data_IF_811844903513
#
_entry.id   IF_811844903513
#
_cell.length_a   1.000
_cell.length_b   1.000
_cell.length_c   1.000
_cell.angle_alpha   90.00
_cell.angle_beta   90.00
_cell.angle_gamma   90.00
#
_symmetry.space_group_name_H-M   'P 1'
#
loop_
_entity.id
_entity.type
_entity.pdbx_description
1 polymer ?
#
# COMPACT_ATOMS: atom_id res chain seq x y z
N UNK A 1 11.11 8.72 8.06
CA UNK A 1 11.50 8.46 9.73
C UNK A 1 11.66 7.00 9.68
N UNK A 2 10.29 6.50 9.19
CA UNK A 2 10.31 4.76 9.30
C UNK A 2 11.40 4.22 8.56
N UNK A 3 11.90 4.59 7.11
CA UNK A 3 13.05 4.33 6.45
C UNK A 3 14.39 4.45 6.96
N UNK A 4 14.14 5.52 7.30
CA UNK A 4 15.66 6.56 8.62
C UNK A 4 15.52 5.39 9.85
N UNK A 5 14.44 4.64 10.06
CA UNK A 5 14.64 3.95 11.61
C UNK A 5 15.09 2.21 11.12
N UNK A 6 14.59 1.70 9.72
CA UNK A 6 15.08 0.55 9.60
C UNK A 6 16.33 0.57 8.73
N UNK A 7 17.05 1.44 7.87
CA UNK A 7 18.40 1.86 7.93
C UNK A 7 19.33 1.71 9.06
N UNK A 8 18.64 2.48 10.26
CA UNK A 8 19.88 2.13 11.62
C UNK A 8 19.47 0.99 12.37
N UNK A 9 18.78 0.14 11.40
CA UNK A 9 18.72 -1.83 12.26
C UNK A 9 19.83 -2.09 11.50
N UNK A 10 19.84 -1.82 10.33
CA UNK A 10 21.45 -2.32 9.69
C UNK A 10 20.58 -3.57 8.39
N UNK A 11 20.89 -3.30 7.22
CA UNK A 11 20.47 -4.00 6.02
C UNK A 11 20.34 -5.30 6.25
N UNK A 12 21.32 -5.98 6.67
CA UNK A 12 20.87 -7.34 7.26
C UNK A 12 19.80 -7.89 8.61
N UNK A 13 19.21 -6.60 9.02
CA UNK A 13 17.43 -6.61 9.31
C UNK A 13 16.56 -6.39 8.86
N UNK A 14 16.67 -5.87 8.19
CA UNK A 14 15.12 -5.45 7.11
C UNK A 14 14.43 -6.56 6.90
N UNK A 15 15.04 -8.32 6.22
CA UNK A 15 14.33 -8.95 5.85
C UNK A 15 13.53 -9.78 7.41
N UNK A 16 14.18 -9.65 8.75
CA UNK A 16 13.24 -9.72 10.09
C UNK A 16 12.10 -8.61 10.10
N UNK A 17 12.51 -7.48 10.07
CA UNK A 17 11.17 -6.49 9.99
C UNK A 17 10.06 -6.56 9.21
N UNK A 18 10.39 -7.31 8.04
CA UNK A 18 9.11 -7.77 6.81
C UNK A 18 8.72 -8.80 7.57
N UNK A 19 8.79 -9.62 8.49
CA UNK A 19 8.79 -10.93 9.19
C UNK A 19 8.09 -10.35 9.98
N UNK A 20 8.83 -9.44 11.22
CA UNK A 20 7.54 -8.80 12.03
C UNK A 20 6.16 -8.17 12.21
N UNK A 21 6.40 -7.53 10.92
CA UNK A 21 5.46 -6.60 9.92
C UNK A 21 4.13 -7.77 9.53
N UNK A 22 4.35 -8.75 8.56
CA UNK A 22 4.01 -10.00 8.57
C UNK A 22 2.92 -10.36 10.09
N UNK A 23 3.76 -10.84 10.77
CA UNK A 23 3.35 -11.32 12.53
C UNK A 23 2.65 -10.71 12.74
N UNK A 24 2.64 -9.34 12.96
CA UNK A 24 1.88 -8.66 13.71
C UNK A 24 0.60 -8.28 12.99
N UNK A 25 0.95 -8.16 11.76
CA UNK A 25 -0.46 -7.96 10.66
C UNK A 25 -1.47 -8.82 11.23
N UNK A 26 -0.95 -10.10 10.86
CA UNK A 26 -1.53 -11.24 10.83
C UNK A 26 -2.12 -11.39 11.88
N UNK A 27 -1.73 -10.99 13.37
CA UNK A 27 -2.43 -11.06 14.73
C UNK A 27 -3.36 -10.44 14.81
N UNK A 28 -2.98 -8.97 14.51
CA UNK A 28 -4.02 -7.90 14.60
C UNK A 28 -5.32 -8.18 13.39
N UNK A 29 -5.55 -8.73 12.35
CA UNK A 29 -6.63 -8.88 11.28
C UNK A 29 -7.65 -9.58 12.39
N UNK A 30 -7.62 -10.50 13.10
CA UNK A 30 -8.81 -11.54 13.59
C UNK A 30 -9.15 -10.40 14.45
N UNK A 31 -8.15 -9.50 15.39
CA UNK A 31 -8.95 -8.22 16.23
C UNK A 31 -9.76 -7.36 15.07
N UNK A 32 -9.33 -7.33 14.32
CA UNK A 32 -9.73 -6.13 13.37
C UNK A 32 -11.39 -6.22 12.95
N UNK A 33 -10.99 -7.87 12.17
CA UNK A 33 -12.37 -8.84 11.72
C UNK A 33 -13.95 -8.66 12.78
N UNK A 34 -13.25 -8.63 14.00
CA UNK A 34 -14.50 -8.91 15.15
C UNK A 34 -14.81 -7.21 15.41
N UNK A 35 -14.24 -6.34 15.81
CA UNK A 35 -14.53 -5.36 15.61
C UNK A 35 -15.01 -4.31 14.56
N UNK A 36 -14.98 -4.40 13.38
CA UNK A 36 -15.77 -4.02 11.97
C UNK A 36 -16.91 -5.10 12.05
N UNK A 37 -16.85 -6.44 12.55
CA UNK A 37 -18.41 -6.81 12.40
C UNK A 37 -19.13 -6.35 13.45
N UNK A 38 -18.72 -5.71 14.53
CA UNK A 38 -19.23 -5.30 15.83
C UNK A 38 -20.05 -3.58 15.97
N UNK A 39 -19.73 -2.87 14.96
CA UNK A 39 -18.91 -1.48 15.32
C UNK A 39 -19.79 -0.98 13.76
N UNK A 40 -20.66 -0.16 13.79
CA UNK A 40 -21.08 0.70 12.69
C UNK A 40 -19.36 1.57 12.29
N UNK A 41 -18.94 1.76 11.07
CA UNK A 41 -17.96 2.13 10.62
C UNK A 41 -17.31 4.01 11.17
N UNK A 42 -18.60 4.69 11.79
CA UNK A 42 -18.63 6.10 11.93
C UNK A 42 -18.08 6.22 13.45
N UNK A 43 -18.83 5.16 14.52
CA UNK A 43 -17.50 4.65 15.92
C UNK A 43 -16.75 4.07 15.31
N UNK A 44 -16.27 3.20 14.66
CA UNK A 44 -14.99 2.23 14.56
C UNK A 44 -13.82 3.43 13.91
N UNK A 45 -13.84 4.69 13.07
CA UNK A 45 -12.82 5.11 12.30
C UNK A 45 -12.14 6.53 13.92
N UNK A 46 -12.93 6.79 14.57
CA UNK A 46 -12.17 7.63 15.95
C UNK A 46 -11.34 6.64 16.93
N UNK A 47 -12.18 4.98 16.77
CA UNK A 47 -11.52 4.50 18.14
C UNK A 47 -9.63 3.93 17.15
N UNK A 48 -9.98 3.74 16.08
CA UNK A 48 -8.56 3.36 15.82
C UNK A 48 -7.54 4.19 15.36
N UNK A 49 -8.16 5.51 15.08
CA UNK A 49 -7.13 6.63 14.85
C UNK A 49 -6.54 6.79 16.05
N UNK A 50 -7.39 7.08 17.61
CA UNK A 50 -7.32 7.50 18.86
C UNK A 50 -6.10 6.25 19.25
N UNK A 51 -6.91 4.60 19.15
CA UNK A 51 -5.44 3.69 19.36
C UNK A 51 -3.83 4.32 18.63
N UNK A 52 -4.23 4.23 17.17
CA UNK A 52 -2.76 4.95 16.93
C UNK A 52 -2.05 6.55 17.55
N UNK A 53 -2.99 7.44 17.79
CA UNK A 53 -2.86 8.42 18.40
C UNK A 53 -2.03 7.49 19.92
N UNK A 54 -2.78 7.39 20.59
CA UNK A 54 -2.15 6.19 22.06
C UNK A 54 -0.84 6.16 21.89
N UNK A 55 -0.42 5.00 21.03
CA UNK A 55 0.81 4.53 20.39
C UNK A 55 1.84 5.59 20.21
N UNK A 56 1.36 6.30 19.29
CA UNK A 56 2.31 7.03 19.14
C UNK A 56 2.64 8.28 20.51
N UNK A 57 2.07 8.56 21.38
CA UNK A 57 2.07 9.39 22.61
C UNK A 57 2.90 8.38 23.44
N UNK A 58 2.75 6.92 23.51
CA UNK A 58 3.31 6.05 24.25
C UNK A 58 5.00 6.10 23.78
N UNK A 59 4.52 5.68 22.47
CA UNK A 59 6.40 5.69 21.62
C UNK A 59 7.28 7.20 22.01
N UNK A 60 6.50 8.60 22.17
CA UNK A 60 7.10 9.94 22.10
C UNK A 60 7.61 9.78 23.91
N UNK A 61 6.81 8.88 24.69
CA UNK A 61 6.91 9.27 25.80
C UNK A 61 8.07 8.46 26.38
N UNK A 62 8.37 6.84 25.73
CA UNK A 62 9.72 5.94 25.55
C UNK A 62 10.77 6.75 24.61
N UNK A 63 10.44 7.49 24.04
CA UNK A 63 11.90 7.99 23.22
C UNK A 63 12.35 8.92 24.21
N UNK A 64 11.52 9.83 25.25
CA UNK A 64 12.12 10.68 26.15
C UNK A 64 11.97 10.66 27.48
N UNK A 65 11.43 9.71 28.04
CA UNK A 65 11.94 9.19 29.27
C UNK A 65 12.23 7.71 29.76
N UNK A 66 12.37 6.92 28.45
CA UNK A 66 12.64 5.75 28.55
C UNK A 66 14.34 5.26 29.17
N UNK A 67 14.66 4.04 29.15
CA UNK A 67 15.79 3.76 29.73
C UNK A 67 16.68 4.00 27.98
N UNK A 68 17.81 4.00 28.04
CA UNK A 68 18.74 4.26 26.83
C UNK A 68 18.76 2.91 26.56
N UNK A 69 19.14 1.81 27.10
CA UNK A 69 19.28 0.53 26.63
C UNK A 69 17.76 -0.19 25.93
N UNK A 70 16.88 0.40 25.80
CA UNK A 70 15.87 0.12 24.64
C UNK A 70 15.76 0.55 23.09
N UNK A 71 16.69 1.42 23.14
CA UNK A 71 16.95 2.31 22.26
C UNK A 71 16.81 1.15 20.61
N UNK A 72 17.83 0.45 20.76
CA UNK A 72 18.00 -0.73 19.99
C UNK A 72 16.39 -1.59 19.94
N UNK A 73 15.97 -1.54 20.64
CA UNK A 73 14.53 -1.83 20.34
C UNK A 73 13.34 -1.19 19.43
N UNK A 74 13.32 0.25 19.42
CA UNK A 74 12.62 0.77 19.61
C UNK A 74 12.51 0.91 18.03
N UNK A 75 13.76 1.24 16.84
CA UNK A 75 13.68 1.63 15.64
C UNK A 75 12.90 0.11 15.09
N UNK A 76 13.26 -0.66 15.66
CA UNK A 76 12.32 -2.09 14.80
C UNK A 76 11.12 -1.67 15.28
N UNK A 77 10.45 -1.73 16.20
CA UNK A 77 9.20 -1.24 17.10
C UNK A 77 8.30 -0.84 16.40
N UNK A 78 8.93 0.98 16.33
CA UNK A 78 8.36 1.70 14.91
C UNK A 78 8.29 1.79 14.05
N UNK A 79 9.20 1.05 12.85
CA UNK A 79 8.98 0.46 11.62
C UNK A 79 8.10 -0.68 11.67
N UNK A 80 7.49 -1.36 12.71
CA UNK A 80 6.31 -1.95 12.46
C UNK A 80 5.32 -1.21 12.89
N UNK A 81 5.18 -0.22 13.32
CA UNK A 81 3.70 0.36 13.88
C UNK A 81 3.44 1.10 12.93
N UNK A 82 4.50 2.13 12.49
CA UNK A 82 4.42 2.36 10.94
C UNK A 82 4.24 2.19 10.26
N UNK A 83 4.50 0.69 9.60
CA UNK A 83 4.30 0.46 8.40
C UNK A 83 2.26 -0.55 8.31
N UNK A 84 1.78 -0.93 9.60
CA UNK A 84 0.79 -1.19 10.28
C UNK A 84 -0.07 -0.36 9.89
N UNK A 85 -0.17 1.20 10.47
CA UNK A 85 -0.63 2.25 9.91
C UNK A 85 -0.43 2.65 8.50
N UNK A 86 0.14 2.35 7.86
CA UNK A 86 0.16 2.70 6.97
C UNK A 86 -1.04 2.00 5.45
N UNK A 87 -1.57 0.91 6.09
CA UNK A 87 -2.19 0.38 5.48
C UNK A 87 -3.74 0.54 6.21
N UNK A 88 -3.38 0.41 7.34
CA UNK A 88 -5.00 0.17 8.35
C UNK A 88 -5.13 1.71 7.95
N UNK A 89 -4.72 2.75 8.28
CA UNK A 89 -5.51 4.15 8.09
C UNK A 89 -5.91 4.85 6.72
N UNK A 90 -5.31 4.08 5.31
CA UNK A 90 -6.00 3.85 4.33
C UNK A 90 -6.90 3.23 4.02
N UNK A 91 -6.90 1.93 4.77
CA UNK A 91 -8.08 0.94 4.88
C UNK A 91 -9.41 1.74 5.16
N UNK A 92 -9.55 1.84 6.25
CA UNK A 92 -10.36 2.45 7.09
C UNK A 92 -11.08 3.76 6.61
N UNK A 93 -10.29 4.69 6.15
CA UNK A 93 -10.85 5.99 5.72
C UNK A 93 -11.31 5.63 4.51
N UNK A 94 -10.85 4.60 3.02
CA UNK A 94 -11.50 4.24 1.99
C UNK A 94 -13.16 3.67 2.57
N UNK A 95 -13.29 2.37 3.11
CA UNK A 95 -14.19 2.01 4.15
C UNK A 95 -15.47 3.35 4.25
N UNK A 96 -14.67 4.21 5.17
CA UNK A 96 -15.72 5.42 4.98
C UNK A 96 -16.01 6.10 4.19
N UNK A 97 -15.55 6.34 3.01
CA UNK A 97 -15.59 7.35 1.82
C UNK A 97 -16.84 6.14 0.86
N UNK A 98 -16.87 4.84 1.09
CA UNK A 98 -17.67 3.79 0.21
C UNK A 98 -18.95 3.98 1.26
N UNK A 99 -19.10 4.07 2.61
CA UNK A 99 -19.90 4.27 3.08
C UNK A 99 -20.57 5.90 3.05
N UNK A 100 -19.96 6.71 2.94
CA UNK A 100 -20.78 7.83 2.67
C UNK A 100 -21.28 8.23 1.74
N UNK A 101 -20.60 8.24 0.09
CA UNK A 101 -20.91 8.34 -1.19
C UNK A 101 -21.54 7.57 -1.79
N UNK A 102 -22.46 7.36 -2.82
CA UNK A 102 -23.31 6.60 -4.06
C UNK A 102 -22.35 6.07 -4.76
N UNK A 103 -22.29 5.00 -5.48
CA UNK A 103 -21.36 4.38 -6.27
C UNK A 103 -20.94 5.44 -7.96
N UNK A 104 -22.60 6.12 -7.64
CA UNK A 104 -22.07 7.02 -9.09
C UNK A 104 -21.54 8.49 -8.97
N UNK A 105 -21.37 8.74 -7.04
CA UNK A 105 -20.65 9.60 -6.72
C UNK A 105 -19.02 9.32 -6.27
N UNK A 106 -19.37 8.21 -6.07
CA UNK A 106 -17.71 7.99 -5.94
C UNK A 106 -17.09 7.86 -7.31
N UNK A 107 -17.62 7.46 -8.77
CA UNK A 107 -16.60 7.38 -10.07
C UNK A 107 -15.95 9.21 -9.90
N UNK A 108 -16.72 9.63 -9.53
CA UNK A 108 -16.61 11.09 -10.02
C UNK A 108 -15.63 11.70 -8.83
N UNK A 109 -15.86 11.48 -7.74
CA UNK A 109 -15.27 12.12 -6.59
C UNK A 109 -14.22 11.36 -5.79
N UNK A 110 -13.90 10.26 -6.08
CA UNK A 110 -12.78 9.50 -5.23
C UNK A 110 -11.15 9.94 -6.04
N UNK A 111 -11.09 9.99 -7.29
CA UNK A 111 -10.28 10.48 -8.04
C UNK A 111 -9.24 12.00 -7.45
N UNK A 112 -10.51 12.60 -6.98
CA UNK A 112 -10.18 14.14 -6.20
C UNK A 112 -10.17 13.58 -4.79
N UNK A 113 -10.76 13.04 -4.40
CA UNK A 113 -10.15 12.68 -2.64
C UNK A 113 -9.20 12.00 -2.62
N UNK A 114 -8.67 11.34 -3.76
CA UNK A 114 -6.87 10.71 -3.57
C UNK A 114 -5.97 11.68 -3.94
N UNK A 115 -6.54 12.95 -4.50
CA UNK A 115 -5.49 13.91 -4.62
C UNK A 115 -4.87 14.59 -2.97
N UNK A 116 -6.03 14.66 -2.25
CA UNK A 116 -5.95 15.13 -0.73
C UNK A 116 -4.94 14.10 0.06
N UNK A 117 -5.01 12.72 -0.53
CA UNK A 117 -4.22 11.53 0.21
C UNK A 117 -2.60 12.37 -0.23
N UNK A 118 -2.17 12.54 -1.68
CA UNK A 118 -1.16 12.79 -2.55
C UNK A 118 -0.37 14.22 -1.55
N UNK A 119 -1.23 15.29 -1.60
CA UNK A 119 -1.15 16.58 -1.42
C UNK A 119 -0.60 16.49 0.46
N UNK A 120 -1.24 15.62 1.80
CA UNK A 120 -0.98 15.03 2.61
C UNK A 120 0.08 14.54 2.75
N UNK A 121 0.76 13.88 1.82
CA UNK A 121 1.92 12.97 1.44
C UNK A 121 3.04 14.59 1.19
N UNK A 122 3.09 14.91 0.37
CA UNK A 122 4.05 15.92 0.08
C UNK A 122 4.06 17.30 1.06
N UNK A 123 2.97 17.37 1.54
CA UNK A 123 3.30 18.64 2.95
C UNK A 123 3.48 17.29 4.17
N UNK A 124 3.42 16.40 4.46
CA UNK A 124 3.94 16.19 5.58
C UNK A 124 5.17 15.31 5.11
N UNK A 125 5.82 15.17 3.97
CA UNK A 125 7.37 15.00 3.51
C UNK A 125 8.10 16.50 4.32
N UNK A 126 7.44 17.68 2.97
CA UNK A 126 7.75 19.16 3.36
C UNK A 126 8.30 19.12 5.00
N UNK A 127 6.81 19.43 5.59
CA UNK A 127 6.87 19.63 7.00
C UNK A 127 8.08 18.65 7.79
N UNK A 128 8.59 17.52 7.34
CA UNK A 128 9.22 16.77 8.12
C UNK A 128 10.48 16.65 7.69
N UNK A 129 10.71 17.34 6.46
CA UNK A 129 12.34 17.41 6.25
C UNK A 129 12.93 19.18 6.31
N UNK A 130 11.89 19.95 6.99
CA UNK A 130 12.09 21.30 7.66
C UNK A 130 12.22 21.15 9.27
N UNK A 131 11.36 20.64 9.61
CA UNK A 131 11.50 20.50 11.06
C UNK A 131 12.24 19.70 11.83
N UNK A 132 12.92 18.72 11.40
CA UNK A 132 13.37 17.22 11.83
C UNK A 132 14.32 17.51 12.53
N UNK A 133 15.01 18.79 11.82
CA UNK A 133 16.60 19.12 12.10
C UNK A 133 16.10 20.33 13.15
N UNK A 134 15.54 20.48 13.70
CA UNK A 134 15.51 21.60 14.57
C UNK A 134 14.72 21.49 15.63
N UNK A 135 13.49 19.93 15.95
CA UNK A 135 12.58 20.05 17.16
C UNK A 135 13.05 18.10 17.28
N UNK A 136 13.51 17.56 16.85
CA UNK A 136 13.20 16.25 16.81
C UNK A 136 12.46 15.15 17.06
N UNK A 137 12.88 14.07 16.96
CA UNK A 137 11.76 13.19 16.45
C UNK A 137 10.23 12.60 17.52
N UNK A 138 10.42 13.03 19.33
CA UNK A 138 9.27 13.31 19.67
C UNK A 138 8.47 14.31 19.20
N UNK A 139 8.62 15.54 18.93
CA UNK A 139 8.06 16.95 18.88
C UNK A 139 7.49 16.02 17.46
N UNK A 140 7.63 15.62 16.08
CA UNK A 140 7.45 15.31 15.02
C UNK A 140 6.10 14.07 15.36
N UNK A 141 6.17 13.62 16.56
CA UNK A 141 5.49 12.43 17.05
C UNK A 141 3.84 13.27 17.22
N UNK A 142 4.24 14.49 18.16
CA UNK A 142 3.13 15.14 18.74
C UNK A 142 2.54 15.85 17.58
N UNK A 143 3.26 16.45 16.93
CA UNK A 143 2.38 17.66 15.59
C UNK A 143 1.55 16.16 15.05
N UNK A 144 1.89 14.85 14.56
CA UNK A 144 1.46 14.15 14.17
C UNK A 144 0.15 13.45 15.04
N UNK A 145 0.24 13.52 16.17
CA UNK A 145 -0.70 13.00 16.75
C UNK A 145 -2.18 14.78 16.72
N UNK A 146 -1.54 15.54 16.55
CA UNK A 146 -2.34 17.20 16.59
C UNK A 146 -2.87 16.72 15.12
N UNK A 147 -2.68 16.31 14.03
CA UNK A 147 -2.83 15.99 12.86
C UNK A 147 -4.26 14.70 12.66
N UNK A 148 -4.28 13.83 13.34
CA UNK A 148 -4.86 12.61 13.45
C UNK A 148 -6.32 13.52 14.24
N UNK A 149 -6.24 13.54 15.27
CA UNK A 149 -7.08 14.43 16.27
C UNK A 149 -8.02 15.21 15.37
N UNK A 150 -7.46 16.42 14.45
CA UNK A 150 -7.58 17.22 13.21
C UNK A 150 -8.56 16.32 12.22
N UNK A 151 -7.70 14.78 12.38
CA UNK A 151 -8.58 14.11 11.28
C UNK A 151 -10.29 13.60 11.87
N UNK A 152 -9.75 13.17 12.63
CA UNK A 152 -11.28 12.42 13.78
C UNK A 152 -11.78 13.40 13.97
N UNK A 153 -11.61 14.45 14.01
CA UNK A 153 -12.65 15.68 14.01
C UNK A 153 -13.45 16.04 13.04
N UNK A 154 -12.75 16.02 12.35
CA UNK A 154 -13.19 16.37 10.50
C UNK A 154 -14.44 15.52 10.11
N UNK A 155 -13.80 14.27 10.31
CA UNK A 155 -14.74 12.92 9.99
C UNK A 155 -15.91 13.17 10.71
N UNK A 156 -15.76 13.01 12.20
CA UNK A 156 -16.91 13.76 12.79
C UNK A 156 -18.16 14.20 12.61
N UNK A 157 -18.01 15.49 12.48
CA UNK A 157 -18.47 16.83 11.45
C UNK A 157 -18.77 16.46 10.34
N UNK A 158 -18.41 15.41 9.78
CA UNK A 158 -18.88 15.04 8.29
C UNK A 158 -20.25 15.48 8.04
N UNK A 159 -20.56 16.50 6.94
CA UNK A 159 -22.59 16.09 7.04
C UNK A 159 -23.20 14.83 6.69
N UNK A 160 -24.16 14.74 7.31
CA UNK A 160 -24.90 13.47 7.53
C UNK A 160 -25.97 13.38 6.36
N UNK A 161 -26.15 14.73 5.27
CA UNK A 161 -27.04 14.55 4.21
C UNK A 161 -26.36 14.06 3.30
N UNK A 162 -25.38 13.95 3.05
CA UNK A 162 -24.44 12.66 2.08
C UNK A 162 -24.76 11.23 2.20
N UNK A 163 -25.29 10.82 3.57
CA UNK A 163 -25.85 9.82 3.76
C UNK A 163 -27.72 9.60 3.89
N UNK A 164 -28.06 10.94 3.89
CA UNK A 164 -29.61 10.99 3.93
C UNK A 164 -30.54 10.13 2.52
N UNK A 165 -29.87 10.33 1.41
CA UNK A 165 -30.11 9.72 0.23
C UNK A 165 -29.77 8.44 0.10
N UNK A 166 -29.03 7.29 0.79
CA UNK A 166 -28.42 6.42 0.01
C UNK A 166 -29.49 5.24 0.39
N UNK A 167 -30.49 4.86 -0.55
CA UNK A 167 -31.39 4.26 -0.36
C UNK A 167 -31.25 2.61 0.02
N UNK A 168 -30.69 2.23 0.30
CA UNK A 168 -30.39 0.65 1.32
C UNK A 168 -29.71 0.29 2.41
N UNK A 169 -30.49 1.04 3.10
CA UNK A 169 -29.82 0.90 4.86
C UNK A 169 -30.30 -0.73 4.77
N UNK A 170 -30.77 -1.33 4.80
CA UNK A 170 -31.31 -2.56 5.38
C UNK A 170 -30.59 -3.58 4.66
N UNK A 171 -29.45 -3.82 4.01
CA UNK A 171 -29.13 -4.51 3.18
C UNK A 171 -27.52 -4.25 3.51
N UNK A 172 -27.41 -3.02 4.11
CA UNK A 172 -25.88 -2.52 4.41
C UNK A 172 -25.62 -2.91 5.87
N UNK A 173 -26.85 -2.85 6.65
CA UNK A 173 -26.50 -2.73 8.01
C UNK A 173 -26.83 -4.41 8.53
N UNK A 174 -27.23 -5.40 7.63
CA UNK A 174 -26.64 -6.76 7.87
C UNK A 174 -25.06 -7.25 8.55
N UNK A 175 -24.59 -7.53 9.24
CA UNK A 175 -23.48 -8.15 9.49
C UNK A 175 -23.08 -8.95 8.46
N UNK A 176 -21.81 -8.49 7.86
CA UNK A 176 -21.19 -9.17 6.65
C UNK A 176 -21.16 -10.77 6.62
N UNK A 177 -21.64 -11.35 7.81
CA UNK A 177 -22.10 -12.83 8.04
C UNK A 177 -20.91 -13.35 7.62
N UNK A 178 -20.97 -15.15 8.30
CA UNK A 178 -20.00 -15.58 7.79
C UNK A 178 -18.70 -15.84 8.75
N UNK A 179 -17.85 -16.70 8.74
CA UNK A 179 -16.65 -16.92 9.50
C UNK A 179 -15.50 -16.17 8.86
N UNK A 180 -14.53 -15.52 9.88
CA UNK A 180 -13.44 -14.84 9.53
C UNK A 180 -12.52 -15.79 8.28
N UNK A 181 -12.88 -17.22 8.56
CA UNK A 181 -12.19 -17.98 7.45
C UNK A 181 -12.91 -18.13 5.76
N UNK A 182 -13.88 -17.76 5.96
CA UNK A 182 -14.54 -17.93 4.79
C UNK A 182 -13.88 -17.23 3.50
N UNK A 183 -13.51 -16.14 4.13
CA UNK A 183 -12.69 -15.22 3.06
C UNK A 183 -11.62 -16.06 2.02
N UNK A 184 -10.78 -16.80 2.99
CA UNK A 184 -9.60 -17.21 3.14
C UNK A 184 -10.15 -18.70 2.21
N UNK A 185 -11.22 -18.93 2.47
CA UNK A 185 -11.92 -20.23 1.57
C UNK A 185 -11.71 -20.12 0.43
N UNK A 186 -12.76 -19.19 0.33
CA UNK A 186 -13.39 -18.62 -1.60
C UNK A 186 -12.06 -18.59 -2.28
N UNK A 187 -11.03 -18.00 -1.55
CA UNK A 187 -9.73 -17.28 -2.21
C UNK A 187 -9.22 -18.35 -2.73
N UNK A 188 -9.28 -19.66 -1.97
CA UNK A 188 -8.37 -20.56 -2.45
C UNK A 188 -9.06 -21.66 -3.28
N UNK A 189 -11.00 -21.53 -3.85
CA UNK A 189 -11.54 -21.99 -4.36
C UNK A 189 -11.95 -21.21 -5.32
N UNK A 190 -12.18 -19.70 -5.72
CA UNK A 190 -11.50 -19.55 -6.81
C UNK A 190 -10.89 -19.09 -7.61
N UNK A 191 -10.97 -19.94 -9.10
CA UNK A 191 -9.62 -19.04 -9.80
C UNK A 191 -9.66 -17.88 -9.94
N UNK A 192 -10.51 -17.16 -10.25
CA UNK A 192 -10.35 -16.21 -10.19
C UNK A 192 -9.38 -14.99 -9.08
N UNK A 193 -10.57 -15.00 -7.65
CA UNK A 193 -9.42 -14.39 -6.85
C UNK A 193 -7.75 -14.79 -6.61
N UNK A 194 -7.65 -16.52 -7.06
CA UNK A 194 -6.44 -17.28 -7.36
C UNK A 194 -5.52 -15.91 -8.08
N UNK A 195 -6.14 -15.69 -9.37
CA UNK A 195 -5.12 -14.96 -10.14
C UNK A 195 -5.26 -13.29 -9.51
N UNK A 196 -6.32 -12.76 -9.05
CA UNK A 196 -6.12 -11.53 -8.40
C UNK A 196 -4.84 -11.91 -7.14
N UNK A 197 -4.59 -13.14 -6.24
CA UNK A 197 -3.43 -12.99 -5.52
C UNK A 197 -1.99 -13.27 -6.04
N UNK A 198 -2.32 -13.84 -7.37
CA UNK A 198 -1.01 -14.06 -7.89
C UNK A 198 -0.41 -13.28 -8.37
N UNK A 199 -1.19 -11.67 -9.05
CA UNK A 199 -1.37 -10.91 -9.27
C UNK A 199 -0.40 -9.92 -8.34
N UNK A 200 -1.02 -10.22 -7.20
CA UNK A 200 -0.50 -8.91 -6.20
C UNK A 200 0.57 -9.66 -5.65
N UNK A 201 1.03 -10.76 -5.72
CA UNK A 201 2.46 -11.68 -5.07
C UNK A 201 3.25 -11.11 -5.82
N UNK A 202 3.37 -11.38 -7.25
CA UNK A 202 3.76 -10.78 -8.41
C UNK A 202 4.51 -9.49 -8.13
N UNK A 203 3.46 -8.42 -8.06
CA UNK A 203 3.65 -7.08 -7.51
C UNK A 203 4.56 -6.55 -6.71
N UNK A 204 4.37 -7.27 -5.53
CA UNK A 204 4.74 -7.08 -4.32
C UNK A 204 6.18 -7.96 -4.30
N UNK A 205 6.35 -8.75 -4.65
CA UNK A 205 7.80 -9.60 -5.07
C UNK A 205 8.75 -8.47 -5.42
N UNK A 206 8.36 -7.99 -6.53
CA UNK A 206 9.21 -7.46 -7.30
C UNK A 206 8.92 -5.99 -7.06
N UNK A 207 8.18 -5.22 -6.15
CA UNK A 207 8.36 -4.11 -5.41
C UNK A 207 9.37 -3.84 -4.40
N UNK A 208 9.47 -4.84 -3.87
CA UNK A 208 10.61 -5.65 -2.55
C UNK A 208 11.94 -5.55 -3.02
N UNK A 209 11.74 -6.43 -4.27
CA UNK A 209 13.14 -7.10 -4.84
C UNK A 209 14.17 -4.80 -5.68
N UNK A 210 12.92 -4.23 -6.04
CA UNK A 210 13.33 -2.85 -6.70
C UNK A 210 14.28 -2.34 -5.14
N UNK A 211 13.09 -2.19 -4.04
CA UNK A 211 13.42 -1.18 -2.58
C UNK A 211 14.70 -2.23 -1.57
N UNK A 212 15.32 -3.29 -2.10
CA UNK A 212 16.25 -3.84 -1.70
C UNK A 212 17.61 -3.32 -2.67
N UNK A 213 17.08 -3.02 -3.90
CA UNK A 213 18.19 -2.72 -5.11
C UNK A 213 18.60 -1.51 -4.39
N UNK A 214 17.53 -0.57 -4.53
CA UNK A 214 17.54 0.80 -4.29
C UNK A 214 18.49 1.15 -2.94
N UNK A 215 18.16 0.14 -2.13
CA UNK A 215 19.48 0.52 -0.77
C UNK A 215 21.03 -0.04 -0.94
N UNK A 216 20.85 -0.67 -2.45
CA UNK A 216 22.44 -0.93 -2.72
C UNK A 216 22.72 0.35 -3.32
N UNK A 217 21.96 0.07 -4.72
CA UNK A 217 22.58 1.26 -5.88
C UNK A 217 22.84 2.69 -4.66
N UNK A 218 21.97 3.26 -4.34
CA UNK A 218 21.93 4.34 -3.85
C UNK A 218 22.95 4.25 -2.29
N UNK A 219 23.15 3.45 -2.06
CA UNK A 219 24.20 2.99 -0.55
C UNK A 219 25.41 3.23 -1.30
N UNK A 220 25.94 2.50 -2.31
CA UNK A 220 26.92 2.57 -3.29
C UNK A 220 27.78 4.64 -3.70
N UNK A 221 26.50 5.10 -4.18
CA UNK A 221 26.66 6.48 -4.85
C UNK A 221 27.17 7.47 -3.67
N UNK A 222 26.37 7.18 -2.27
CA UNK A 222 26.61 8.18 -1.60
C UNK A 222 26.61 7.87 -0.04
N UNK A 223 27.91 8.14 0.02
CA UNK A 223 28.42 7.97 1.77
C UNK A 223 27.67 7.93 2.71
N UNK A 224 27.15 9.28 2.77
CA UNK A 224 26.67 10.21 3.72
C UNK A 224 25.11 10.03 3.61
N UNK A 225 24.28 9.68 5.22
CA UNK A 225 23.10 9.38 5.48
C UNK A 225 21.91 10.79 5.11
N UNK A 226 22.41 11.83 5.09
CA UNK A 226 21.47 12.85 4.75
C UNK A 226 21.55 13.08 2.93
N UNK A 227 22.48 13.09 2.44
CA UNK A 227 22.85 13.18 1.24
C UNK A 227 21.56 11.42 0.86
N UNK A 228 21.71 10.54 0.88
CA UNK A 228 20.90 9.26 1.10
C UNK A 228 19.65 10.11 1.15
N UNK A 229 19.28 10.57 2.11
CA UNK A 229 17.84 10.72 2.40
C UNK A 229 17.03 11.56 1.10
N UNK A 230 18.04 13.13 1.21
CA UNK A 230 17.61 14.25 0.18
C UNK A 230 17.31 13.69 -1.52
N UNK A 231 18.19 12.41 -1.44
CA UNK A 231 18.12 12.17 -2.90
C UNK A 231 16.78 11.25 -2.46
N UNK A 232 16.36 10.43 -1.69
CA UNK A 232 15.42 9.28 -1.99
C UNK A 232 14.27 10.68 -1.67
N UNK A 233 13.83 11.27 -1.34
CA UNK A 233 13.11 12.83 -1.10
C UNK A 233 12.69 13.18 -2.13
N UNK A 234 13.81 13.70 -3.30
CA UNK A 234 13.43 14.07 -4.80
C UNK A 234 13.07 12.60 -5.44
N UNK A 235 13.36 11.72 -5.24
CA UNK A 235 12.29 10.35 -6.30
C UNK A 235 10.86 10.13 -5.62
N UNK A 236 10.76 10.53 -4.44
CA UNK A 236 9.59 10.88 -3.65
C UNK A 236 9.03 12.00 -4.38
N UNK A 237 9.20 13.33 -4.25
CA UNK A 237 8.80 14.12 -4.62
C UNK A 237 8.24 14.38 -6.34
N UNK A 238 9.39 13.76 -7.09
CA UNK A 238 8.94 13.57 -8.36
C UNK A 238 7.86 12.24 -8.91
N UNK A 239 7.88 11.44 -8.30
CA UNK A 239 6.41 10.02 -8.20
C UNK A 239 5.39 10.98 -7.67
N UNK A 240 5.38 11.24 -6.66
CA UNK A 240 4.27 12.39 -6.38
C UNK A 240 3.20 13.04 -6.92
N UNK A 241 4.45 13.88 -7.33
CA UNK A 241 3.72 14.84 -8.67
C UNK A 241 3.23 14.62 -9.92
N UNK A 242 4.29 13.20 -10.42
CA UNK A 242 3.82 12.22 -11.59
C UNK A 242 2.68 11.84 -11.36
N UNK A 243 2.13 11.00 -10.17
CA UNK A 243 0.35 10.68 -9.40
C UNK A 243 0.02 11.39 -9.67
N UNK A 244 0.17 12.64 -8.72
CA UNK A 244 -1.03 14.18 -9.25
C UNK A 244 -1.81 14.33 -10.43
N UNK A 245 -0.52 14.32 -11.41
CA UNK A 245 -0.81 14.70 -12.91
C UNK A 245 -1.46 13.54 -13.71
N UNK A 246 -1.29 12.36 -13.23
CA UNK A 246 -1.35 11.15 -14.17
C UNK A 246 -2.96 11.06 -13.46
N UNK A 247 -3.22 10.84 -12.47
CA UNK A 247 -4.49 11.08 -11.79
C UNK A 247 -5.92 11.74 -12.14
N UNK A 248 -4.96 12.69 -12.48
CA UNK A 248 -5.93 14.12 -12.89
C UNK A 248 -6.13 14.24 -14.55
N UNK A 249 -5.49 13.98 -15.18
CA UNK A 249 -5.62 13.77 -16.53
C UNK A 249 -5.65 12.71 -17.06
N UNK A 250 -5.26 11.52 -16.48
CA UNK A 250 -4.59 10.12 -17.49
C UNK A 250 -5.45 9.32 -17.00
N UNK A 251 -5.73 8.93 -15.56
CA UNK A 251 -5.79 7.49 -14.99
C UNK A 251 -7.45 7.16 -15.83
N UNK A 252 -8.17 8.23 -15.73
CA UNK A 252 -9.50 7.48 -16.16
C UNK A 252 -9.74 7.71 -17.70
N UNK A 253 -8.87 8.15 -18.18
CA UNK A 253 -8.91 8.47 -19.93
C UNK A 253 -8.47 7.13 -20.43
N UNK A 254 -7.43 6.17 -19.75
CA UNK A 254 -6.57 5.27 -19.88
C UNK A 254 -7.83 4.21 -19.43
N UNK A 255 -8.28 3.78 -18.37
CA UNK A 255 -9.38 2.72 -18.16
C UNK A 255 -10.33 2.67 -19.42
N UNK A 256 -10.76 4.36 -19.64
CA UNK A 256 -11.94 4.17 -20.80
C UNK A 256 -11.52 3.33 -22.38
N UNK A 257 -10.11 4.22 -22.44
CA UNK A 257 -9.65 3.88 -23.86
C UNK A 257 -9.73 2.67 -24.29
N UNK A 258 -8.50 1.78 -23.22
CA UNK A 258 -7.53 0.62 -23.63
C UNK A 258 -7.93 -0.42 -22.67
N UNK A 259 -9.42 -0.11 -21.97
CA UNK A 259 -9.94 -1.38 -20.64
C UNK A 259 -9.14 -1.74 -19.51
N UNK A 260 -9.36 -2.45 -18.86
CA UNK A 260 -9.18 -3.06 -17.44
C UNK A 260 -8.31 -3.67 -17.76
N UNK A 261 -8.26 -4.91 -18.88
CA UNK A 261 -7.09 -6.06 -19.21
C UNK A 261 -5.37 -5.29 -19.76
N UNK A 262 -6.04 -4.25 -20.40
CA UNK A 262 -4.78 -3.88 -21.12
C UNK A 262 -4.26 -2.49 -19.96
N UNK A 263 -5.11 -2.07 -18.95
CA UNK A 263 -4.66 -1.13 -17.35
C UNK A 263 -3.36 -2.22 -16.72
N UNK A 264 -4.23 -2.92 -16.79
CA UNK A 264 -3.74 -4.04 -15.88
C UNK A 264 -2.21 -4.81 -16.34
N UNK A 265 -1.99 -4.49 -17.71
CA UNK A 265 -0.97 -4.91 -18.41
C UNK A 265 0.27 -3.84 -17.97
N UNK A 266 -0.21 -2.89 -18.07
CA UNK A 266 1.34 -1.79 -18.06
C UNK A 266 2.24 -1.70 -16.74
N UNK A 267 1.44 -2.55 -15.58
CA UNK A 267 2.63 -2.52 -14.59
C UNK A 267 3.48 -3.74 -14.85
N UNK A 268 3.14 -4.86 -15.29
CA UNK A 268 4.24 -6.06 -15.44
C UNK A 268 5.11 -5.53 -16.82
N UNK A 269 4.63 -4.90 -17.96
CA UNK A 269 5.11 -4.78 -18.92
C UNK A 269 6.25 -3.57 -18.30
N UNK A 270 6.16 -2.33 -17.42
CA UNK A 270 7.06 -1.51 -16.81
C UNK A 270 8.12 -2.71 -16.58
N UNK A 271 7.67 -3.15 -15.63
CA UNK A 271 8.76 -4.12 -14.55
C UNK A 271 9.63 -4.78 -15.60
N UNK A 272 8.92 -5.53 -16.55
CA UNK A 272 10.11 -6.38 -17.06
C UNK A 272 10.76 -5.61 -18.11
N UNK A 273 10.43 -4.54 -18.66
CA UNK A 273 11.28 -3.58 -19.20
C UNK A 273 12.47 -3.23 -18.08
N UNK A 274 11.82 -2.06 -16.95
CA UNK A 274 12.46 -1.80 -16.34
C UNK A 274 14.16 -2.97 -15.27
N UNK A 275 13.07 -4.21 -14.69
CA UNK A 275 14.27 -5.01 -14.91
C UNK A 275 15.31 -5.57 -15.41
N UNK A 276 15.09 -5.72 -16.82
CA UNK A 276 15.88 -6.38 -17.88
C UNK A 276 17.33 -5.47 -18.04
N UNK A 277 16.50 -3.73 -18.21
CA UNK A 277 17.18 -2.68 -18.48
C UNK A 277 17.88 -2.69 -16.78
N UNK A 278 17.65 -2.84 -15.54
CA UNK A 278 18.55 -2.65 -14.45
C UNK A 278 19.31 -3.41 -14.70
N UNK A 279 19.11 -4.91 -14.82
CA UNK A 279 19.88 -5.85 -14.75
C UNK A 279 21.05 -5.88 -16.12
N UNK A 280 20.89 -5.39 -17.24
CA UNK A 280 21.91 -4.99 -18.12
C UNK A 280 23.01 -3.98 -17.89
N UNK A 281 22.63 -2.67 -17.49
CA UNK A 281 23.21 -1.67 -17.56
C UNK A 281 23.78 -1.18 -15.88
N UNK A 282 23.08 -1.78 -15.21
CA UNK A 282 23.30 -1.79 -13.37
C UNK A 282 23.63 -0.06 -13.10
N UNK A 283 22.68 0.73 -13.19
CA UNK A 283 23.44 2.47 -13.72
C UNK A 283 22.02 3.17 -12.75
N UNK A 284 22.28 3.85 -11.78
CA UNK A 284 21.48 4.75 -10.90
C UNK A 284 20.76 5.64 -11.67
N UNK A 285 20.80 5.63 -13.08
CA UNK A 285 19.80 6.77 -14.20
C UNK A 285 18.71 5.65 -14.04
N UNK A 286 19.18 3.71 -14.75
CA UNK A 286 17.72 3.70 -14.91
C UNK A 286 17.26 3.17 -13.51
N UNK A 287 17.73 3.11 -12.18
CA UNK A 287 16.97 2.67 -11.38
C UNK A 287 16.19 3.81 -10.95
N UNK A 288 16.69 5.08 -11.16
CA UNK A 288 15.85 6.25 -10.89
C UNK A 288 14.73 6.24 -12.15
N UNK A 289 14.68 6.19 -13.21
CA UNK A 289 13.95 5.84 -14.27
C UNK A 289 12.58 4.94 -13.86
N UNK A 290 13.28 3.97 -13.72
CA UNK A 290 12.33 2.18 -13.31
C UNK A 290 11.55 3.24 -11.90
N UNK A 291 11.96 3.01 -10.67
CA UNK A 291 11.39 3.31 -9.76
C UNK A 291 10.64 4.38 -9.63
N UNK A 292 11.00 5.33 -10.49
CA UNK A 292 9.69 6.79 -10.90
C UNK A 292 8.66 6.02 -11.29
N UNK A 293 8.78 5.43 -12.72
CA UNK A 293 7.94 5.25 -13.61
C UNK A 293 6.99 4.24 -13.05
N UNK A 294 7.52 3.39 -12.57
CA UNK A 294 7.17 2.39 -11.68
C UNK A 294 6.07 2.59 -10.56
N UNK A 295 6.15 3.35 -9.92
CA UNK A 295 5.85 4.02 -8.43
C UNK A 295 4.46 4.72 -8.67
N UNK A 296 4.85 6.03 -9.83
CA UNK A 296 4.01 6.58 -10.70
C UNK A 296 2.70 5.75 -11.19
N UNK A 297 3.11 4.94 -12.06
CA UNK A 297 2.43 4.06 -12.84
C UNK A 297 1.53 3.23 -12.09
N UNK A 298 1.85 2.76 -10.54
CA UNK A 298 1.49 2.34 -9.92
C UNK A 298 0.12 2.71 -9.10
N UNK A 299 0.44 3.90 -8.75
CA UNK A 299 -0.68 5.09 -7.83
C UNK A 299 -1.37 5.31 -8.98
N UNK A 300 -1.14 5.84 -10.19
CA UNK A 300 -2.37 6.33 -11.63
C UNK A 300 -2.60 5.13 -12.19
N UNK A 301 -2.43 3.68 -12.41
CA UNK A 301 -2.97 2.80 -13.52
C UNK A 301 -3.65 1.87 -12.42
N UNK A 302 -2.03 0.92 -11.90
CA UNK A 302 -2.15 0.01 -11.10
C UNK A 302 -3.49 -0.52 -10.31
N UNK A 303 -3.05 0.43 -9.00
CA UNK A 303 -4.69 0.40 -8.42
C UNK A 303 -5.56 0.52 -8.34
N UNK A 304 -5.85 1.45 -9.69
CA UNK A 304 -7.77 1.78 -9.84
C UNK A 304 -8.34 0.31 -10.36
N UNK A 305 -6.96 0.04 -11.08
CA UNK A 305 -7.24 -1.03 -12.27
C UNK A 305 -7.94 -2.40 -11.57
N UNK A 306 -6.81 -2.62 -10.70
CA UNK A 306 -6.94 -3.71 -9.27
C UNK A 306 -8.51 -3.90 -8.55
N UNK A 307 -9.03 -2.22 -8.23
CA UNK A 307 -10.13 -1.99 -8.05
C UNK A 307 -11.60 -2.10 -8.81
N UNK A 308 -11.40 -2.25 -10.21
CA UNK A 308 -12.01 -2.58 -10.92
C UNK A 308 -12.65 -4.29 -11.14
N UNK A 309 -11.28 -5.24 -10.79
CA UNK A 309 -11.83 -6.30 -11.02
C UNK A 309 -12.83 -6.87 -9.62
N UNK A 310 -12.47 -6.19 -8.38
CA UNK A 310 -13.76 -6.30 -7.27
C UNK A 310 -15.19 -6.16 -7.55
N UNK A 311 -15.40 -5.19 -8.72
CA UNK A 311 -16.43 -5.10 -9.24
C UNK A 311 -17.79 -6.32 -9.65
N UNK A 312 -16.97 -6.95 -10.29
CA UNK A 312 -17.96 -8.30 -10.85
C UNK A 312 -17.81 -9.75 -9.89
N UNK A 313 -17.22 -9.54 -8.47
CA UNK A 313 -17.26 -10.39 -7.39
C UNK A 313 -18.40 -10.29 -6.53
N UNK A 314 -18.57 -11.20 -5.74
CA UNK A 314 -20.05 -11.29 -4.48
C UNK A 314 -19.76 -10.82 -3.84
N UNK A 315 -20.63 -9.75 -3.19
CA UNK A 315 -20.29 -8.87 -1.67
C UNK A 315 -19.31 -9.28 -0.86
N UNK A 316 -19.64 -10.26 -0.17
CA UNK A 316 -18.98 -11.14 0.58
C UNK A 316 -17.67 -11.04 0.32
N UNK A 317 -17.30 -11.41 -0.86
CA UNK A 317 -15.85 -11.66 -1.41
C UNK A 317 -15.14 -10.05 -1.48
N UNK A 318 -16.05 -9.21 -1.55
CA UNK A 318 -15.66 -7.79 -2.13
C UNK A 318 -15.23 -7.35 -0.39
N UNK A 319 -15.77 -7.89 0.72
CA UNK A 319 -15.22 -7.37 1.65
C UNK A 319 -14.02 -8.18 2.61
N UNK A 320 -14.38 -9.60 2.55
CA UNK A 320 -13.31 -10.61 3.39
C UNK A 320 -12.39 -11.10 2.16
N UNK A 321 -12.31 -11.30 0.90
CA UNK A 321 -11.18 -11.77 0.48
C UNK A 321 -10.59 -10.63 -0.17
N UNK A 322 -10.91 -9.07 -0.50
CA UNK A 322 -10.33 -8.61 -0.65
C UNK A 322 -9.27 -8.32 0.52
N UNK A 323 -9.47 -8.07 1.50
CA UNK A 323 -8.64 -7.58 2.90
C UNK A 323 -8.13 -8.62 3.34
N UNK A 324 -8.17 -10.12 2.94
CA UNK A 324 -6.94 -11.11 2.79
C UNK A 324 -6.15 -10.72 1.87
N UNK A 325 -6.31 -10.44 0.72
CA UNK A 325 -5.33 -10.03 -0.64
C UNK A 325 -4.84 -8.68 0.05
N UNK A 326 -5.12 -7.64 0.14
CA UNK A 326 -4.53 -6.78 0.51
C UNK A 326 -3.89 -6.34 1.49
N UNK A 327 -3.93 -7.81 2.67
CA UNK A 327 -3.10 -7.29 3.75
C UNK A 327 -2.27 -8.51 4.04
N UNK A 328 -2.70 -10.15 3.85
CA UNK A 328 -2.05 -10.97 4.07
C UNK A 328 -1.02 -11.60 2.71
N UNK A 329 -1.80 -11.42 1.49
CA UNK A 329 -1.26 -11.69 0.43
C UNK A 329 -0.37 -10.34 -0.27
N UNK A 330 -0.34 -9.15 0.29
CA UNK A 330 0.40 -8.27 -0.02
C UNK A 330 1.66 -8.36 1.17
N UNK A 331 1.73 -8.34 2.60
CA UNK A 331 2.68 -8.92 3.23
C UNK A 331 3.40 -9.99 3.07
N UNK A 332 2.76 -10.98 2.63
CA UNK A 332 3.61 -12.69 2.27
C UNK A 332 4.29 -12.15 1.02
N UNK A 333 3.92 -11.22 0.53
CA UNK A 333 4.84 -11.57 -1.39
C UNK A 333 6.15 -9.85 -0.91
N UNK A 334 5.55 -9.19 -0.23
CA UNK A 334 6.83 -8.50 0.62
C UNK A 334 7.92 -9.06 1.46
N UNK A 335 7.57 -10.36 1.95
CA UNK A 335 8.31 -11.01 2.83
C UNK A 335 9.05 -12.38 1.81
N UNK A 336 8.31 -12.87 0.93
CA UNK A 336 8.83 -13.62 0.21
C UNK A 336 10.24 -13.02 -0.59
N UNK A 337 9.58 -11.57 -1.44
CA UNK A 337 10.76 -10.63 -2.06
C UNK A 337 12.11 -10.56 -1.12
N UNK A 338 11.69 -10.48 -0.07
CA UNK A 338 12.74 -9.97 1.02
C UNK A 338 14.01 -10.99 0.91
N UNK A 339 13.12 -12.19 1.74
CA UNK A 339 14.21 -13.09 1.68
C UNK A 339 14.38 -13.89 0.58
N UNK A 340 13.89 -14.03 -0.89
CA UNK A 340 14.87 -14.79 -1.92
C UNK A 340 15.75 -13.41 -1.71
N UNK A 341 15.79 -12.18 -2.36
CA UNK A 341 16.48 -11.08 -1.95
C UNK A 341 17.32 -11.58 -1.40
N UNK A 342 17.26 -11.42 -0.20
CA UNK A 342 18.52 -12.10 0.81
C UNK A 342 19.07 -12.89 0.53
N UNK A 343 18.69 -14.32 0.22
CA UNK A 343 18.97 -15.32 -0.20
C UNK A 343 20.07 -15.52 -1.60
N UNK A 344 19.59 -14.83 -2.86
CA UNK A 344 19.81 -14.71 -3.66
C UNK A 344 21.23 -13.55 -3.69
N UNK A 345 21.20 -12.91 -2.94
CA UNK A 345 22.37 -12.04 -2.89
C UNK A 345 23.58 -12.51 -1.73
N UNK A 346 23.05 -13.19 -0.79
CA UNK A 346 23.83 -14.55 -0.03
C UNK A 346 24.69 -15.50 -0.74
N UNK A 347 23.90 -15.83 -1.65
CA UNK A 347 24.63 -16.68 -2.83
C UNK A 347 25.54 -16.34 -3.60
N UNK A 348 25.64 -14.78 -3.46
CA UNK A 348 26.62 -13.94 -4.36
C UNK A 348 26.31 -13.09 -5.71
N UNK A 349 24.95 -13.50 -5.55
CA UNK A 349 24.59 -12.62 -7.27
C UNK A 349 24.40 -11.26 -6.79
N UNK A 350 25.16 -10.73 -8.19
CA UNK A 350 25.05 -9.55 -7.93
C UNK A 350 23.32 -8.74 -8.06
N UNK A 351 23.25 -7.37 -7.75
CA UNK A 351 22.46 -6.77 -7.93
C UNK A 351 21.74 -6.54 -9.89
N UNK A 352 22.44 -6.93 -10.77
CA UNK A 352 22.46 -6.91 -12.00
C UNK A 352 21.37 -8.46 -12.63
N UNK A 353 22.31 -9.26 -11.63
CA UNK A 353 21.90 -10.97 -12.24
C UNK A 353 20.42 -11.08 -11.20
N UNK A 354 19.92 -10.52 -9.78
CA UNK A 354 18.88 -10.61 -9.48
C UNK A 354 18.00 -9.82 -10.44
N UNK A 355 17.96 -8.51 -10.75
CA UNK A 355 17.28 -7.71 -11.32
C UNK A 355 17.10 -8.86 -13.01
N UNK A 356 18.46 -9.10 -13.81
CA UNK A 356 17.52 -10.08 -14.69
C UNK A 356 16.72 -11.30 -14.22
N UNK A 357 16.97 -12.07 -13.18
CA UNK A 357 15.91 -13.16 -12.54
C UNK A 357 14.53 -12.43 -12.24
N UNK A 358 14.57 -11.51 -11.86
CA UNK A 358 12.89 -10.84 -11.80
C UNK A 358 12.51 -10.64 -12.81
N UNK A 359 13.12 -10.28 -13.83
CA UNK A 359 12.27 -10.15 -15.74
C UNK A 359 11.50 -11.49 -15.88
N UNK A 360 11.91 -12.62 -15.92
CA UNK A 360 10.80 -13.96 -16.39
C UNK A 360 9.76 -13.96 -15.48
N UNK A 361 9.65 -12.97 -13.97
CA UNK A 361 8.84 -13.16 -12.71
C UNK A 361 7.79 -12.30 -13.80
N UNK A 362 8.15 -11.35 -13.91
CA UNK A 362 7.11 -9.84 -14.98
C UNK A 362 6.55 -10.74 -16.13
N UNK A 363 7.10 -11.28 -16.81
CA UNK A 363 6.56 -12.08 -17.95
C UNK A 363 5.59 -12.73 -17.34
N UNK A 364 5.49 -13.67 -16.26
CA UNK A 364 4.46 -14.38 -15.32
C UNK A 364 3.28 -13.39 -15.30
N UNK A 365 3.65 -12.37 -14.70
CA UNK A 365 2.79 -11.57 -14.30
C UNK A 365 2.10 -10.84 -15.06
N UNK A 366 2.61 -10.57 -16.56
CA UNK A 366 1.96 -10.08 -17.50
C UNK A 366 0.89 -11.40 -17.78
N UNK A 367 1.38 -12.55 -18.21
CA UNK A 367 0.23 -13.33 -18.60
C UNK A 367 -1.00 -13.30 -17.82
N UNK A 368 -0.69 -13.19 -16.56
CA UNK A 368 -1.86 -12.71 -14.79
C UNK A 368 -2.51 -11.85 -15.45
N UNK A 369 -1.89 -10.87 -15.73
CA UNK A 369 -2.78 -9.71 -16.25
C UNK A 369 -4.03 -9.77 -17.48
N UNK A 370 -3.49 -10.42 -18.28
CA UNK A 370 -4.23 -10.65 -20.04
C UNK A 370 -5.41 -11.53 -19.10
N UNK A 371 -5.36 -12.64 -18.37
CA UNK A 371 -5.79 -13.51 -18.08
C UNK A 371 -7.32 -13.55 -17.20
N UNK A 372 -6.81 -12.24 -16.20
CA UNK A 372 -7.59 -11.32 -15.52
C UNK A 372 -8.32 -10.51 -16.21
N UNK A 373 -7.68 -10.02 -17.53
CA UNK A 373 -8.45 -8.85 -18.07
C UNK A 373 -9.43 -9.65 -18.46
N UNK A 374 -9.12 -10.36 -19.28
CA UNK A 374 -10.47 -11.48 -20.47
C UNK A 374 -11.01 -12.01 -19.40
N UNK A 375 -10.38 -12.53 -17.90
CA UNK A 375 -12.04 -13.34 -17.28
C UNK A 375 -12.80 -12.03 -16.44
N UNK A 376 -12.64 -10.94 -16.71
CA UNK A 376 -12.98 -9.91 -15.80
C UNK A 376 -14.52 -9.53 -16.61
N UNK A 377 -14.19 -9.24 -18.35
CA UNK A 377 -15.02 -9.04 -19.10
C UNK A 377 -16.43 -10.26 -19.44
N UNK A 378 -15.86 -11.20 -19.72
CA UNK A 378 -16.88 -12.30 -19.33
C UNK A 378 -17.55 -12.46 -18.28
N UNK A 379 -17.21 -12.14 -17.12
CA UNK A 379 -17.67 -12.05 -15.60
C UNK A 379 -18.95 -10.85 -15.98
N UNK A 380 -18.33 -9.46 -16.18
CA UNK A 380 -19.37 -8.41 -16.58
C UNK A 380 -20.13 -9.25 -17.57
N UNK A 381 -20.01 -9.76 -18.90
CA UNK A 381 -21.24 -10.17 -19.65
C UNK A 381 -22.02 -11.14 -18.96
N UNK A 382 -21.69 -11.86 -18.27
CA UNK A 382 -22.50 -12.86 -17.45
C UNK A 382 -23.73 -12.15 -16.44
N UNK A 383 -22.83 -11.38 -15.82
CA UNK A 383 -23.48 -10.35 -14.98
C UNK A 383 -24.59 -9.54 -15.74
N UNK A 384 -24.44 -9.06 -16.68
CA UNK A 384 -25.13 -8.56 -17.59
C UNK A 384 -26.08 -8.83 -18.11
N UNK A 385 -26.40 -10.68 -18.57
CA UNK A 385 -27.11 -10.98 -19.38
C UNK A 385 -28.09 -11.73 -18.12
N UNK A 386 -27.80 -11.63 -16.94
CA UNK A 386 -28.57 -12.53 -15.87
C UNK A 386 -29.50 -11.46 -15.17
N UNK A 387 -29.46 -10.63 -15.07
CA UNK A 387 -29.91 -9.05 -15.01
C UNK A 387 -31.01 -8.75 -15.94
#
# INVERSE_FOLDING_TARGET
>A
MRDAAGVAAGTDKLPWLFTGTLLTTLAMNPVYSTVVARLPVRRFIPIVYRVFIALLLIFAAIIKYGPVSWEPYLGPAFWILTSIYSLFIPSVFWGFMADTFRPEQGKRLFGFISVGGTLGALAGAFLTSRLAQVVGTPVLMVMSVVLLECAVQSARRFPSSFRADTRARDDADRPVGGSSLAGITHVLTSPYLLGICAYMLLFTIGSTILYFQQAEIVGARYADREARTAFLATIDTVVQSLTILAQLFVTGRVIKWVGVGATLAIMPVLSLVGFTALGTWGTLAVFVVFQVTRRAGEYAFGRPAREVLYTVVPPEDKYKAKNFIDTFVYRGGDQIGAWSYAGLSAAGLAVSSISLAAAPMSLAWLAVAFWLGRRNVRLEQQAAAGS
#
